data_IF_072463048302
#
_entry.id   IF_072463048302
#
_cell.length_a   1.000
_cell.length_b   1.000
_cell.length_c   1.000
_cell.angle_alpha   90.00
_cell.angle_beta   90.00
_cell.angle_gamma   90.00
#
_symmetry.space_group_name_H-M   'P 1'
#
loop_
_entity.id
_entity.type
_entity.pdbx_description
1 polymer ?
#
# COMPACT_ATOMS: atom_id res chain seq x y z
N UNK A 1 6.11 -15.00 3.94
CA UNK A 1 5.44 -15.55 2.55
C UNK A 1 4.02 -16.27 3.07
N UNK A 2 2.80 -16.32 2.68
CA UNK A 2 1.74 -16.93 2.94
C UNK A 2 1.29 -18.06 3.23
N UNK A 3 1.04 -18.71 3.86
CA UNK A 3 0.93 -20.15 3.68
C UNK A 3 -0.65 -20.63 3.36
N UNK A 4 -2.00 -19.69 3.11
CA UNK A 4 -3.04 -20.18 2.12
C UNK A 4 -2.65 -19.33 0.73
N UNK A 5 -2.03 -19.99 0.11
CA UNK A 5 -2.08 -19.20 -1.37
C UNK A 5 -3.36 -18.69 -2.20
N UNK A 6 -4.29 -19.13 -1.88
CA UNK A 6 -5.44 -18.48 -2.63
C UNK A 6 -5.81 -18.07 -1.58
N UNK A 7 -5.41 -17.43 -0.76
CA UNK A 7 -5.91 -16.84 0.39
C UNK A 7 -7.08 -16.74 1.08
N UNK A 8 -7.65 -16.15 2.30
CA UNK A 8 -9.06 -16.26 3.16
C UNK A 8 -9.60 -15.61 2.51
N UNK A 9 -10.75 -16.71 1.79
CA UNK A 9 -11.98 -16.53 1.44
C UNK A 9 -13.33 -16.68 2.44
N UNK A 10 -13.40 -17.48 3.11
CA UNK A 10 -14.85 -17.81 4.24
C UNK A 10 -14.67 -16.75 5.43
N UNK A 11 -15.24 -16.44 6.09
CA UNK A 11 -15.49 -15.14 6.74
C UNK A 11 -16.12 -16.62 8.02
N UNK A 12 -16.64 -17.62 7.83
CA UNK A 12 -16.75 -18.34 8.56
C UNK A 12 -15.84 -19.22 9.26
N UNK A 13 -15.94 -19.87 10.45
CA UNK A 13 -13.99 -20.25 11.43
C UNK A 13 -14.11 -21.48 11.21
N UNK A 14 -15.51 -22.37 11.32
CA UNK A 14 -15.88 -23.53 11.41
C UNK A 14 -16.56 -24.09 10.61
N UNK A 15 -16.88 -25.88 10.56
CA UNK A 15 -17.27 -26.38 9.76
C UNK A 15 -17.41 -27.44 10.26
N UNK A 16 -18.57 -27.82 10.63
CA UNK A 16 -18.94 -29.06 11.21
C UNK A 16 -17.78 -29.44 12.75
N UNK A 17 -17.91 -28.59 13.18
CA UNK A 17 -17.09 -28.63 14.51
C UNK A 17 -16.00 -28.44 14.26
N UNK A 18 -15.23 -28.31 13.33
CA UNK A 18 -13.82 -28.41 12.60
C UNK A 18 -12.82 -26.65 11.83
N UNK A 19 -12.15 -27.13 12.55
CA UNK A 19 -11.10 -25.63 11.66
C UNK A 19 -11.64 -25.66 9.75
N UNK A 20 -12.18 -24.35 9.56
CA UNK A 20 -12.36 -24.52 8.02
C UNK A 20 -11.18 -24.19 7.31
N UNK A 21 -10.79 -24.91 6.42
CA UNK A 21 -9.77 -24.39 5.41
C UNK A 21 -10.24 -23.33 4.89
N UNK A 22 -9.31 -21.98 4.27
CA UNK A 22 -9.05 -21.04 4.22
C UNK A 22 -10.22 -19.80 4.66
N UNK A 23 -9.94 -20.23 6.22
CA UNK A 23 -11.01 -19.45 7.12
C UNK A 23 -9.81 -18.63 8.00
N UNK A 24 -10.41 -17.45 8.36
CA UNK A 24 -9.17 -16.88 9.67
C UNK A 24 -8.42 -18.32 10.64
N UNK A 25 -9.00 -19.15 10.87
CA UNK A 25 -8.60 -20.14 11.63
C UNK A 25 -7.97 -21.33 10.99
N UNK A 26 -7.54 -21.07 9.44
CA UNK A 26 -7.07 -21.92 8.75
C UNK A 26 -5.84 -23.00 9.03
N UNK A 27 -5.86 -24.25 9.42
CA UNK A 27 -5.01 -25.04 10.68
C UNK A 27 -3.47 -24.87 10.12
N UNK A 28 -3.34 -24.66 8.56
CA UNK A 28 -2.00 -24.42 8.38
C UNK A 28 -1.32 -22.58 9.04
N UNK A 29 -2.00 -21.92 9.36
CA UNK A 29 -1.98 -20.78 10.22
C UNK A 29 -0.99 -20.78 11.87
N UNK A 30 -1.59 -22.35 12.75
CA UNK A 30 -0.78 -22.62 13.67
C UNK A 30 -1.53 -23.97 14.41
N UNK A 31 -1.45 -24.11 15.85
CA UNK A 31 -2.26 -25.14 16.22
C UNK A 31 -2.99 -24.55 16.67
N UNK A 32 -4.14 -24.67 16.95
CA UNK A 32 -5.77 -24.26 17.26
C UNK A 32 -5.85 -23.98 19.11
N UNK A 33 -5.72 -25.73 18.79
CA UNK A 33 -6.19 -26.36 20.55
C UNK A 33 -4.74 -27.08 21.01
N UNK A 34 -4.78 -27.61 21.98
CA UNK A 34 -3.67 -28.20 22.41
C UNK A 34 -3.17 -29.61 22.11
N UNK A 35 -4.33 -30.40 21.62
CA UNK A 35 -4.68 -31.75 20.53
C UNK A 35 -4.34 -31.66 19.30
N UNK A 36 -4.44 -30.20 19.12
CA UNK A 36 -4.03 -29.96 17.64
C UNK A 36 -2.34 -30.20 16.96
N UNK A 37 -2.09 -30.44 15.61
CA UNK A 37 -0.79 -29.57 15.05
C UNK A 37 -0.93 -28.76 14.22
N UNK A 38 -0.24 -27.97 14.42
CA UNK A 38 -0.04 -26.93 13.05
C UNK A 38 0.46 -28.01 11.38
N UNK A 39 -0.41 -28.07 10.36
CA UNK A 39 -0.49 -28.56 9.31
C UNK A 39 0.63 -27.89 8.88
N UNK A 40 1.40 -26.80 8.67
CA UNK A 40 2.61 -26.45 8.23
C UNK A 40 3.88 -26.66 8.59
N UNK A 41 4.12 -26.84 9.90
CA UNK A 41 5.37 -26.85 10.71
C UNK A 41 5.23 -28.25 11.44
N UNK A 42 3.99 -28.52 12.12
CA UNK A 42 3.64 -29.51 13.03
C UNK A 42 3.99 -29.50 14.36
N UNK A 43 4.13 -28.20 15.00
CA UNK A 43 4.37 -27.85 15.94
C UNK A 43 2.69 -27.95 16.66
N UNK A 44 3.00 -27.79 18.19
CA UNK A 44 1.77 -27.47 19.14
C UNK A 44 1.79 -26.21 19.27
N UNK A 45 0.93 -25.46 20.29
CA UNK A 45 0.72 -24.12 20.36
C UNK A 45 1.62 -23.64 21.10
N UNK A 46 3.07 -24.48 21.76
CA UNK A 46 4.11 -23.74 22.42
C UNK A 46 4.91 -23.32 21.52
N UNK A 47 5.45 -24.34 20.53
CA UNK A 47 6.67 -24.68 19.72
C UNK A 47 6.34 -24.27 18.14
N UNK A 48 4.69 -24.00 17.80
CA UNK A 48 4.21 -23.23 16.42
C UNK A 48 4.92 -21.71 16.78
N UNK A 49 5.45 -21.12 15.81
CA UNK A 49 5.76 -19.60 15.90
C UNK A 49 4.48 -19.01 15.25
N UNK A 50 3.83 -20.00 14.87
CA UNK A 50 2.44 -19.14 13.64
C UNK A 50 2.86 -18.85 12.47
N UNK A 51 1.87 -19.03 11.25
CA UNK A 51 2.08 -18.43 9.96
C UNK A 51 1.27 -17.53 9.38
N UNK A 52 1.76 -16.52 8.76
CA UNK A 52 0.43 -15.86 8.42
C UNK A 52 -0.04 -16.14 7.21
N UNK A 53 -1.52 -15.49 7.55
CA UNK A 53 -1.92 -15.83 5.82
C UNK A 53 -2.20 -14.26 5.26
N UNK A 54 -2.88 -14.51 4.62
CA UNK A 54 -3.30 -13.13 3.39
C UNK A 54 -4.75 -13.32 2.66
N UNK A 55 -5.18 -11.75 2.44
CA UNK A 55 -6.60 -11.99 2.23
C UNK A 55 -6.39 -11.34 0.63
N UNK A 56 -6.79 -11.30 -0.20
CA UNK A 56 -6.77 -10.87 -1.68
C UNK A 56 -7.97 -10.11 -2.07
N UNK A 57 -8.05 -8.75 -1.96
CA UNK A 57 -8.89 -7.72 -1.74
C UNK A 57 -9.21 -7.49 -3.27
N UNK A 58 -10.85 -7.62 -3.15
CA UNK A 58 -11.19 -7.10 -4.97
C UNK A 58 -11.16 -5.81 -5.17
N UNK A 59 -11.05 -5.13 -4.37
CA UNK A 59 -9.92 -3.74 -4.89
C UNK A 59 -9.31 -3.40 -4.28
N UNK A 60 -8.20 -2.75 -4.91
CA UNK A 60 -7.20 -1.61 -3.73
C UNK A 60 -7.64 -0.76 -2.67
N UNK A 61 -6.87 -0.17 -1.72
CA UNK A 61 -7.28 0.24 -1.32
C UNK A 61 -5.80 1.71 -0.73
N UNK A 62 -6.32 3.02 -0.47
CA UNK A 62 -4.76 3.67 0.20
C UNK A 62 -4.27 2.89 1.36
N UNK A 63 -3.24 3.02 1.69
CA UNK A 63 -2.78 2.79 3.53
C UNK A 63 -2.87 3.96 4.29
N UNK A 64 -4.13 3.78 4.88
CA UNK A 64 -3.70 5.38 5.99
C UNK A 64 -2.70 5.78 6.31
N UNK A 65 -1.75 5.09 6.38
CA UNK A 65 -0.36 5.24 7.48
C UNK A 65 0.10 6.16 6.10
N UNK A 66 -0.14 5.66 4.60
CA UNK A 66 0.87 6.67 3.76
C UNK A 66 0.60 7.27 2.92
N UNK A 67 -0.83 7.63 2.99
CA UNK A 67 -2.07 8.45 2.18
C UNK A 67 -0.90 9.82 1.95
N UNK A 68 -0.30 10.34 2.55
CA UNK A 68 0.27 11.48 2.67
C UNK A 68 1.81 12.06 2.13
N UNK A 69 2.18 10.33 2.24
CA UNK A 69 3.53 10.48 1.32
C UNK A 69 3.02 10.16 -0.41
N UNK A 70 1.70 9.24 -0.33
CA UNK A 70 1.16 8.75 -1.69
C UNK A 70 1.03 10.73 -2.32
N UNK A 71 0.16 11.39 -1.60
CA UNK A 71 0.09 12.48 -2.48
C UNK A 71 1.38 13.14 -3.08
N UNK A 72 2.14 13.45 -2.19
CA UNK A 72 3.58 13.85 -1.92
C UNK A 72 4.18 13.41 -2.60
N UNK A 73 3.90 12.20 -3.37
CA UNK A 73 4.85 11.35 -4.66
C UNK A 73 4.25 11.69 -5.67
N UNK A 74 2.65 11.74 -5.68
CA UNK A 74 2.04 11.60 -6.78
C UNK A 74 1.79 13.31 -7.39
N UNK A 75 2.37 14.32 -6.58
CA UNK A 75 2.09 15.48 -7.02
C UNK A 75 3.92 15.97 -7.56
N UNK A 76 4.78 14.86 -7.60
CA UNK A 76 6.34 14.64 -7.59
C UNK A 76 6.49 14.24 -8.71
N UNK A 77 4.98 13.51 -9.41
CA UNK A 77 5.39 12.71 -10.61
C UNK A 77 4.34 13.03 -11.62
N UNK A 78 4.61 12.95 -13.24
CA UNK A 78 3.63 12.90 -14.26
C UNK A 78 2.22 12.32 -14.01
N UNK A 79 1.26 12.93 -13.78
CA UNK A 79 -0.05 12.46 -13.82
C UNK A 79 -0.34 11.40 -14.71
N UNK A 80 0.50 11.65 -15.74
CA UNK A 80 0.15 11.16 -17.26
C UNK A 80 1.32 9.77 -17.82
N UNK A 81 2.67 10.32 -17.73
CA UNK A 81 3.74 9.84 -17.65
C UNK A 81 4.39 9.20 -16.95
N UNK A 82 3.84 9.50 -15.38
CA UNK A 82 4.72 9.11 -14.63
C UNK A 82 6.16 8.85 -14.35
N UNK A 83 6.93 9.70 -15.20
CA UNK A 83 8.07 10.16 -14.82
C UNK A 83 8.16 11.39 -13.66
N UNK A 84 9.53 11.73 -12.94
CA UNK A 84 9.50 13.22 -12.82
C UNK A 84 8.93 14.56 -13.33
N UNK A 85 8.61 15.68 -12.17
CA UNK A 85 7.75 16.71 -13.27
C UNK A 85 9.06 17.57 -13.99
N UNK A 86 10.06 17.32 -13.20
CA UNK A 86 11.58 18.24 -13.91
C UNK A 86 12.53 17.19 -13.90
N UNK A 87 13.25 17.33 -14.74
CA UNK A 87 14.32 16.98 -15.43
C UNK A 87 15.57 16.69 -14.32
N UNK A 88 15.64 14.87 -14.31
CA UNK A 88 16.60 14.51 -13.27
C UNK A 88 18.10 15.39 -13.16
N UNK A 89 18.49 15.90 -14.25
CA UNK A 89 19.60 16.41 -14.64
C UNK A 89 19.73 18.12 -13.85
N UNK A 90 18.56 18.61 -13.58
CA UNK A 90 18.36 20.03 -12.90
C UNK A 90 19.24 20.23 -11.42
N UNK A 91 20.19 21.14 -11.68
CA UNK A 91 20.97 21.92 -11.07
C UNK A 91 19.99 21.84 -8.95
N UNK A 92 18.65 21.73 -9.56
CA UNK A 92 18.01 22.21 -8.16
C UNK A 92 18.08 20.63 -7.91
N UNK A 93 17.79 19.84 -8.38
CA UNK A 93 17.57 17.89 -7.73
C UNK A 93 19.24 18.24 -7.15
N UNK A 94 20.33 18.00 -7.91
CA UNK A 94 21.46 17.79 -7.61
C UNK A 94 21.88 18.31 -6.53
N UNK A 95 21.63 19.40 -5.94
CA UNK A 95 21.74 20.02 -4.87
C UNK A 95 21.02 19.58 -4.00
N UNK A 96 19.80 19.33 -3.66
CA UNK A 96 19.02 18.83 -2.75
C UNK A 96 19.52 17.14 -2.26
N UNK A 97 19.68 16.64 -3.79
CA UNK A 97 20.36 15.39 -3.36
C UNK A 97 21.31 15.13 -2.69
N UNK A 98 22.38 15.72 -3.14
CA UNK A 98 23.52 16.13 -2.39
C UNK A 98 23.54 16.20 -0.92
N UNK A 99 22.70 17.40 -0.64
CA UNK A 99 22.31 18.17 0.98
C UNK A 99 21.63 16.90 1.71
N UNK A 100 21.02 15.81 0.83
CA UNK A 100 19.92 14.63 1.70
C UNK A 100 20.42 13.20 1.51
N UNK A 101 21.70 13.48 1.56
CA UNK A 101 22.34 11.95 1.20
C UNK A 101 21.63 10.92 2.15
N UNK A 102 21.76 10.99 3.41
CA UNK A 102 21.45 10.37 4.43
C UNK A 102 20.12 10.62 5.31
N UNK A 103 19.40 11.41 4.31
CA UNK A 103 18.05 11.88 4.90
C UNK A 103 16.71 11.91 3.88
N UNK A 104 16.82 10.49 3.74
CA UNK A 104 15.79 10.12 2.38
C UNK A 104 14.21 10.71 3.02
N UNK A 105 14.36 10.72 4.35
CA UNK A 105 12.56 11.89 4.37
C UNK A 105 12.60 12.90 4.39
N UNK A 106 13.53 14.11 5.03
CA UNK A 106 13.67 15.02 3.95
C UNK A 106 13.91 15.55 3.00
N UNK A 107 14.64 14.47 2.10
CA UNK A 107 14.91 14.84 0.98
C UNK A 107 12.87 14.58 -0.02
N UNK A 108 12.04 14.00 0.06
CA UNK A 108 11.03 13.73 -0.22
C UNK A 108 10.08 15.30 0.04
N UNK A 109 10.85 15.70 1.08
CA UNK A 109 9.71 16.81 1.30
C UNK A 109 10.54 18.02 0.97
N UNK A 110 11.84 18.01 0.37
CA UNK A 110 12.21 19.02 -0.39
C UNK A 110 11.98 18.69 -1.85
N UNK A 111 12.33 17.80 -2.36
CA UNK A 111 11.41 17.56 -3.82
C UNK A 111 9.94 17.90 -3.89
N UNK A 112 9.32 17.42 -2.76
CA UNK A 112 7.77 18.09 -2.68
C UNK A 112 7.66 19.52 -3.14
N UNK A 113 8.38 19.89 -2.29
CA UNK A 113 8.62 21.97 -2.16
C UNK A 113 8.25 22.75 -3.69
N UNK A 114 9.57 21.77 -4.05
CA UNK A 114 9.73 21.85 -5.86
C UNK A 114 8.60 21.42 -6.70
N UNK A 115 7.96 20.53 -7.02
CA UNK A 115 7.10 19.95 -7.79
C UNK A 115 6.34 20.45 -7.15
N UNK A 116 5.61 20.36 -6.36
CA UNK A 116 4.14 21.34 -5.93
C UNK A 116 4.14 22.70 -6.67
N UNK A 117 5.47 23.73 -6.77
CA UNK A 117 5.33 24.91 -7.53
C UNK A 117 4.62 24.89 -9.37
N UNK A 118 5.44 23.37 -9.54
CA UNK A 118 5.01 23.19 -11.01
C UNK A 118 3.65 23.28 -11.79
N UNK A 119 3.16 23.38 -12.74
CA UNK A 119 1.89 23.38 -12.79
C UNK A 119 1.92 22.29 -14.41
N UNK A 120 2.88 22.52 -14.53
CA UNK A 120 2.95 21.73 -16.04
C UNK A 120 4.40 20.68 -16.10
N UNK A 121 4.34 19.72 -16.58
CA UNK A 121 5.43 18.51 -16.55
C UNK A 121 6.32 18.93 -18.09
N UNK A 122 7.39 18.75 -17.13
CA UNK A 122 9.04 19.26 -18.44
C UNK A 122 8.57 18.50 -19.46
N UNK A 123 9.08 17.41 -19.68
CA UNK A 123 8.55 16.01 -20.91
C UNK A 123 7.16 15.74 -21.84
N UNK A 124 6.17 15.88 -20.85
CA UNK A 124 4.75 16.17 -21.61
C UNK A 124 4.05 16.93 -21.93
N UNK A 125 4.54 17.75 -21.19
CA UNK A 125 4.08 19.43 -21.44
C UNK A 125 2.46 19.82 -20.39
N UNK A 126 1.94 18.90 -20.07
CA UNK A 126 0.35 18.69 -19.81
C UNK A 126 0.52 18.85 -18.48
N UNK A 127 -0.74 20.03 -18.30
CA UNK A 127 -1.04 20.77 -16.67
C UNK A 127 -1.41 19.42 -15.77
N UNK A 128 -0.64 19.56 -14.76
CA UNK A 128 -0.62 18.92 -13.33
C UNK A 128 -1.96 19.14 -12.62
N UNK A 129 -2.35 18.27 -12.03
CA UNK A 129 -3.30 18.30 -11.08
C UNK A 129 -3.07 18.65 -9.56
N UNK A 130 -3.87 19.62 -8.92
CA UNK A 130 -3.71 19.56 -7.42
C UNK A 130 -4.33 18.32 -6.94
N UNK A 131 -3.85 17.56 -5.95
CA UNK A 131 -4.06 16.65 -5.49
C UNK A 131 -4.94 17.22 -4.00
N UNK A 132 -6.03 16.85 -3.49
CA UNK A 132 -6.91 16.68 -1.81
C UNK A 132 -7.09 15.52 -1.63
N UNK A 133 -7.09 15.15 -0.63
CA UNK A 133 -7.43 14.18 0.52
C UNK A 133 -9.08 14.57 0.75
N UNK A 134 -9.96 14.00 0.89
CA UNK A 134 -11.53 13.99 1.04
C UNK A 134 -11.41 12.60 1.97
N UNK A 135 -10.77 12.38 3.03
CA UNK A 135 -11.31 11.20 3.57
C UNK A 135 -9.82 10.13 3.27
N UNK A 136 -10.54 9.04 3.20
CA UNK A 136 -9.47 8.00 2.68
C UNK A 136 -9.39 8.44 1.06
N UNK A 137 -9.79 8.96 0.19
CA UNK A 137 -10.12 9.33 -0.88
C UNK A 137 -9.29 10.54 -1.39
N UNK A 138 -8.83 10.75 -2.68
CA UNK A 138 -7.92 11.14 -3.19
C UNK A 138 -9.11 12.55 -4.58
N UNK A 139 -8.92 13.57 -4.60
CA UNK A 139 -9.37 14.35 -5.18
C UNK A 139 -8.30 14.96 -7.03
N UNK A 140 -8.36 15.10 -7.51
CA UNK A 140 -7.41 15.50 -8.73
C UNK A 140 -8.29 16.77 -9.20
N UNK A 141 -7.45 18.05 -9.19
CA UNK A 141 -8.25 19.06 -9.78
C UNK A 141 -7.27 19.94 -10.45
N UNK A 142 -7.38 20.14 -11.45
CA UNK A 142 -7.05 21.30 -12.60
C UNK A 142 -7.28 22.66 -12.61
N UNK A 143 -6.71 23.04 -12.14
CA UNK A 143 -6.77 24.51 -12.68
C UNK A 143 -7.10 25.29 -14.27
N UNK A 144 -5.94 24.78 -15.22
CA UNK A 144 -5.78 25.16 -16.61
C UNK A 144 -6.46 23.28 -16.97
N UNK A 145 -7.42 23.08 -17.86
CA UNK A 145 -7.07 22.42 -18.77
C UNK A 145 -7.01 22.66 -20.28
N UNK A 146 -6.07 20.95 -20.53
CA UNK A 146 -5.29 21.22 -21.91
C UNK A 146 -6.38 21.05 -23.23
N UNK A 147 -7.65 20.05 -22.68
CA UNK A 147 -8.39 19.73 -23.65
C UNK A 147 -9.67 20.47 -23.15
N UNK A 148 -10.52 21.00 -24.28
CA UNK A 148 -11.93 21.14 -24.08
C UNK A 148 -13.06 20.59 -23.41
N UNK A 149 -12.81 19.12 -23.57
CA UNK A 149 -13.64 18.11 -22.81
C UNK A 149 -13.23 17.46 -21.91
N UNK A 150 -12.19 18.07 -20.84
CA UNK A 150 -11.62 17.17 -19.67
C UNK A 150 -11.90 18.06 -18.74
N UNK A 151 -12.61 17.20 -17.68
CA UNK A 151 -13.43 17.27 -16.41
C UNK A 151 -12.04 18.08 -15.83
N UNK A 152 -12.56 19.33 -15.38
CA UNK A 152 -11.54 20.11 -14.04
C UNK A 152 -11.55 19.35 -12.58
N UNK A 153 -12.40 18.44 -12.71
CA UNK A 153 -12.28 18.15 -11.06
C UNK A 153 -12.69 16.14 -10.96
N UNK A 154 -11.77 15.26 -10.59
CA UNK A 154 -11.97 13.95 -10.81
C UNK A 154 -11.63 13.30 -9.77
N UNK A 155 -12.30 12.11 -9.18
CA UNK A 155 -12.00 11.59 -7.90
C UNK A 155 -10.64 10.32 -8.60
N UNK A 156 -9.38 10.45 -7.92
CA UNK A 156 -8.39 9.77 -8.46
C UNK A 156 -8.74 8.12 -7.99
N UNK A 157 -9.04 7.37 -9.15
CA UNK A 157 -9.20 5.81 -9.14
C UNK A 157 -7.80 5.48 -8.31
N UNK A 158 -7.90 3.88 -7.65
CA UNK A 158 -7.08 3.43 -6.77
C UNK A 158 -5.72 2.69 -8.09
N UNK A 159 -6.78 2.31 -9.44
CA UNK A 159 -6.08 1.35 -10.52
C UNK A 159 -5.18 2.28 -11.08
N UNK A 160 -5.54 4.01 -11.15
CA UNK A 160 -4.65 5.17 -11.86
C UNK A 160 -3.52 5.44 -10.56
N UNK A 161 -3.49 5.35 -9.85
CA UNK A 161 -2.85 6.23 -8.62
C UNK A 161 -1.41 5.15 -9.06
N UNK A 162 -2.04 3.42 -8.67
CA UNK A 162 -1.32 2.30 -8.48
C UNK A 162 -0.47 1.96 -9.99
N UNK A 163 -0.91 2.29 -10.73
CA UNK A 163 -0.08 2.74 -12.51
C UNK A 163 0.54 3.46 -12.12
N UNK A 164 0.25 4.91 -11.61
CA UNK A 164 1.11 5.99 -11.74
C UNK A 164 2.48 5.44 -11.24
N UNK A 165 2.09 5.01 -9.79
CA UNK A 165 3.41 4.52 -8.53
C UNK A 165 4.15 3.92 -9.16
N UNK A 166 3.62 2.52 -10.01
CA UNK A 166 4.36 1.31 -10.57
C UNK A 166 5.36 1.70 -11.30
N UNK A 167 4.93 2.76 -12.42
CA UNK A 167 5.72 3.08 -13.63
C UNK A 167 6.75 4.41 -13.20
N UNK A 168 6.44 4.47 -11.92
CA UNK A 168 8.11 5.37 -11.57
C UNK A 168 9.35 4.48 -11.76
N UNK A 169 10.41 5.19 -12.55
CA UNK A 169 11.77 4.69 -12.81
C UNK A 169 12.43 4.65 -11.74
N UNK A 170 13.38 3.50 -11.59
CA UNK A 170 14.27 3.44 -10.31
C UNK A 170 15.47 4.27 -10.18
N UNK A 171 15.87 5.57 -11.13
CA UNK A 171 16.50 6.76 -10.87
C UNK A 171 15.60 7.74 -10.23
N UNK A 172 14.47 7.37 -11.11
CA UNK A 172 13.49 8.86 -9.57
C UNK A 172 12.81 8.74 -8.49
N UNK A 173 13.16 7.38 -8.10
CA UNK A 173 13.05 6.90 -6.73
C UNK A 173 14.07 7.18 -6.07
N UNK A 174 14.88 7.07 -6.48
CA UNK A 174 16.29 7.36 -5.36
C UNK A 174 16.21 8.63 -5.41
N UNK A 175 15.71 9.94 -6.24
CA UNK A 175 15.63 11.18 -6.23
C UNK A 175 14.74 11.55 -5.31
N UNK A 176 13.74 10.69 -5.16
CA UNK A 176 12.40 11.05 -4.45
C UNK A 176 12.79 10.30 -3.24
N UNK A 177 14.23 9.80 -2.63
CA UNK A 177 14.71 9.14 -1.64
C UNK A 177 13.91 7.83 -1.15
N UNK A 178 13.73 7.22 -1.93
CA UNK A 178 13.07 5.66 -2.27
C UNK A 178 14.17 4.79 -2.52
N UNK A 179 14.03 3.36 -1.98
CA UNK A 179 14.85 2.63 -2.65
C UNK A 179 13.67 1.39 -3.27
N UNK A 180 14.26 1.03 -4.64
CA UNK A 180 13.29 0.42 -5.26
C UNK A 180 13.12 -1.18 -4.87
N UNK A 181 14.16 -1.57 -3.84
CA UNK A 181 14.17 -3.00 -3.64
C UNK A 181 13.35 -3.55 -2.41
N UNK A 182 13.49 -1.74 -1.65
CA UNK A 182 12.93 -1.91 0.09
C UNK A 182 11.68 -1.50 0.32
N UNK A 183 11.39 -0.09 -0.63
CA UNK A 183 9.85 0.59 -0.23
C UNK A 183 9.68 1.10 -1.59
N UNK A 184 9.37 1.02 -2.38
CA UNK A 184 8.41 0.99 -3.73
C UNK A 184 7.26 1.68 -3.28
N UNK A 185 6.56 2.72 -4.11
CA UNK A 185 5.64 3.52 -3.29
C UNK A 185 4.13 2.96 -4.09
N UNK A 186 4.25 2.00 -5.34
CA UNK A 186 3.58 1.21 -5.22
C UNK A 186 2.59 0.25 -3.89
N UNK A 187 3.64 0.09 -3.35
CA UNK A 187 3.18 -0.43 -2.00
C UNK A 187 2.56 -0.27 -1.52
N UNK A 188 2.31 1.84 -1.20
CA UNK A 188 1.27 2.06 0.24
C UNK A 188 -0.17 1.97 -0.39
N UNK A 189 -0.39 1.50 -1.79
CA UNK A 189 -1.95 1.16 -2.23
C UNK A 189 -2.06 -0.87 -1.95
N UNK A 190 -2.85 -0.55 -1.16
CA UNK A 190 -2.81 -2.44 -0.01
C UNK A 190 -3.82 -2.94 -1.58
N UNK A 191 -3.11 -4.29 -2.20
CA UNK A 191 -4.08 -4.88 -2.94
C UNK A 191 -4.53 -6.34 -2.36
N UNK A 192 -3.63 -6.61 -1.67
CA UNK A 192 -3.06 -7.85 -0.21
C UNK A 192 -3.79 -7.12 0.61
N UNK A 193 -3.88 -7.75 2.17
CA UNK A 193 -4.39 -7.52 3.25
C UNK A 193 -3.10 -8.86 3.92
N UNK A 194 -2.01 -8.62 4.66
CA UNK A 194 -1.70 -9.85 5.57
C UNK A 194 -2.54 -9.96 6.67
N UNK A 195 -2.83 -11.44 6.46
CA UNK A 195 -3.67 -11.88 7.92
C UNK A 195 -2.91 -12.57 9.31
N UNK A 196 -2.52 -11.78 10.31
CA UNK A 196 -1.34 -12.08 10.99
C UNK A 196 -1.62 -13.40 11.57
N UNK A 197 -0.64 -14.31 12.14
CA UNK A 197 -0.73 -16.06 12.45
C UNK A 197 -1.66 -16.09 13.78
N UNK A 198 -1.63 -17.44 13.84
CA UNK A 198 -2.84 -17.62 15.22
C UNK A 198 -2.19 -17.36 16.24
N UNK A 199 -0.73 -17.63 16.21
CA UNK A 199 0.06 -16.92 17.95
C UNK A 199 -0.09 -15.32 18.21
N UNK A 200 -0.38 -14.52 16.99
CA UNK A 200 -0.35 -13.51 17.37
C UNK A 200 -2.19 -13.04 17.92
N UNK A 201 -2.24 -13.49 19.04
CA UNK A 201 -4.30 -13.54 19.62
C UNK A 201 -4.54 -11.80 18.98
N UNK A 202 -5.83 -11.27 18.34
CA UNK A 202 -6.19 -10.17 18.87
C UNK A 202 -6.72 -10.12 19.92
N UNK A 203 -6.26 -9.08 20.51
CA UNK A 203 -6.41 -8.71 22.16
C UNK A 203 -7.56 -9.43 22.73
N UNK A 204 -7.51 -10.47 23.76
CA UNK A 204 -8.36 -10.71 24.80
C UNK A 204 -9.09 -12.28 24.28
N UNK A 205 -8.66 -13.60 24.97
CA UNK A 205 -9.26 -14.63 24.96
C UNK A 205 -10.69 -15.36 24.23
N UNK A 206 -10.40 -15.60 23.21
CA UNK A 206 -11.32 -16.57 22.63
C UNK A 206 -11.16 -17.51 22.97
N UNK A 207 -10.25 -18.60 23.62
CA UNK A 207 -9.96 -19.90 24.10
C UNK A 207 -11.19 -19.64 25.56
N UNK A 208 -11.63 -19.36 25.64
CA UNK A 208 -12.98 -19.45 26.93
C UNK A 208 -14.10 -18.76 26.57
N UNK A 209 -15.27 -19.80 26.35
CA UNK A 209 -16.30 -19.00 25.81
C UNK A 209 -16.72 -18.23 24.84
N UNK A 210 -16.34 -17.95 23.80
CA UNK A 210 -17.45 -17.29 23.06
C UNK A 210 -18.08 -18.43 22.13
N UNK A 211 -19.35 -18.60 22.03
CA UNK A 211 -19.97 -19.18 21.29
C UNK A 211 -20.48 -17.53 20.70
N UNK A 212 -20.11 -16.94 19.47
CA UNK A 212 -21.12 -15.46 19.07
C UNK A 212 -22.15 -16.56 18.00
N UNK A 213 -23.23 -16.41 18.75
CA UNK A 213 -24.41 -16.89 18.21
C UNK A 213 -24.64 -15.16 17.92
N UNK A 214 -24.74 -14.40 16.13
CA UNK A 214 -25.32 -13.82 15.68
C UNK A 214 -26.17 -13.81 14.81
N UNK A 215 -27.45 -13.80 14.70
CA UNK A 215 -28.85 -14.15 14.38
C UNK A 215 -28.65 -12.91 13.09
#
# INVERSE_FOLDING_TARGET
MSVVEDGIIFPDIMDDNKPKHRSLLDPRQGAIDRNSRCQTCSGNIVDCPGHFAHINLAKPVYHIGFITNTIKILTCVCFYCSKLLMSPQSPEISTIVKKTKNQPKKRLVQIYNLCKKLKICEIDQRTQPIFRQSGILILAEWKKVDKPKQEKKIMLTLERAWEILKEITNTDLFILGMDPKYARPDWMIITVLPVPPLSVPPSVGIYGSVKNHDG
#
